data_IF_252803462880
#
_entry.id   IF_252803462880
#
_cell.length_a   1.000
_cell.length_b   1.000
_cell.length_c   1.000
_cell.angle_alpha   90.00
_cell.angle_beta   90.00
_cell.angle_gamma   90.00
#
_symmetry.space_group_name_H-M   'P 1'
#
loop_
_entity.id
_entity.type
_entity.pdbx_description
1 polymer ?
#
# COMPACT_ATOMS: atom_id res chain seq x y z
N UNK A 1 -13.85 -2.23 3.91
CA UNK A 1 -13.44 -1.86 2.74
C UNK A 1 -14.35 -2.03 1.62
N UNK A 2 -14.81 -3.09 1.61
CA UNK A 2 -15.28 -3.35 0.25
C UNK A 2 -16.31 -2.22 -0.11
N UNK A 3 -17.49 -1.36 0.80
CA UNK A 3 -18.62 -1.02 0.46
C UNK A 3 -18.05 -0.01 -0.83
N UNK A 4 -17.03 0.65 -0.76
CA UNK A 4 -16.58 1.89 -1.48
C UNK A 4 -16.40 1.74 -3.24
N UNK A 5 -15.70 -0.06 -2.94
CA UNK A 5 -15.76 -0.48 -4.08
C UNK A 5 -16.20 -1.23 -4.82
N UNK A 6 -17.79 -1.86 -3.95
CA UNK A 6 -18.77 -2.84 -4.06
C UNK A 6 -19.89 -2.01 -5.08
N UNK A 7 -19.90 -0.50 -4.98
CA UNK A 7 -20.41 0.22 -5.66
C UNK A 7 -20.47 1.05 -7.38
N UNK A 8 -19.25 0.32 -7.86
CA UNK A 8 -18.81 0.61 -9.04
C UNK A 8 -18.84 -0.52 -9.96
N UNK A 9 -19.49 0.15 -10.87
CA UNK A 9 -19.57 -0.93 -12.46
C UNK A 9 -18.53 -1.61 -12.72
N UNK A 10 -18.49 -2.74 -13.17
CA UNK A 10 -17.01 -3.43 -13.59
C UNK A 10 -16.30 -3.01 -14.42
N UNK A 11 -15.80 -1.64 -14.56
CA UNK A 11 -14.93 -1.10 -15.24
C UNK A 11 -13.35 -1.39 -15.12
N UNK A 12 -12.68 -1.16 -16.16
CA UNK A 12 -11.14 -1.08 -16.00
C UNK A 12 -10.61 -0.58 -15.14
N UNK A 13 -11.26 0.61 -14.61
CA UNK A 13 -11.08 2.08 -13.54
C UNK A 13 -10.88 1.26 -12.13
N UNK A 14 -12.17 0.36 -12.10
CA UNK A 14 -12.30 0.09 -10.95
C UNK A 14 -11.17 -1.17 -10.51
N UNK A 15 -10.85 -2.35 -11.28
CA UNK A 15 -10.00 -3.30 -11.64
C UNK A 15 -8.44 -2.43 -11.43
N UNK A 16 -7.72 -1.30 -11.77
CA UNK A 16 -6.96 -0.54 -11.68
C UNK A 16 -7.06 0.36 -10.28
N UNK A 17 -8.06 0.76 -9.18
CA UNK A 17 -8.09 1.09 -7.98
C UNK A 17 -8.41 -0.26 -7.19
N UNK A 18 -8.77 -1.29 -7.04
CA UNK A 18 -8.61 -2.94 -6.72
C UNK A 18 -7.30 -3.00 -6.83
N UNK A 19 -6.37 -2.93 -7.45
CA UNK A 19 -5.29 -3.59 -8.08
C UNK A 19 -4.43 -1.76 -6.29
N UNK A 20 -4.66 -1.05 -7.09
CA UNK A 20 -3.70 0.26 -5.78
C UNK A 20 -4.25 -0.35 -4.37
N UNK A 21 -5.40 -0.29 -3.96
CA UNK A 21 -5.75 -1.02 -2.56
C UNK A 21 -5.09 -1.77 -2.56
N UNK A 22 -5.02 -3.05 -3.11
CA UNK A 22 -4.53 -4.56 -2.74
C UNK A 22 -2.86 -4.07 -1.99
N UNK A 23 -1.99 -3.31 -3.09
CA UNK A 23 -0.61 -3.04 -2.80
C UNK A 23 -0.93 -2.28 -1.21
N UNK A 24 -1.85 -1.43 -1.06
CA UNK A 24 -1.73 -0.19 0.04
C UNK A 24 -1.96 -1.19 1.18
N UNK A 25 -2.79 -2.05 1.22
CA UNK A 25 -3.24 -2.99 2.16
C UNK A 25 -2.20 -4.25 2.53
N UNK A 26 -1.26 -4.93 1.52
CA UNK A 26 0.17 -5.34 1.24
C UNK A 26 1.14 -5.44 2.13
N UNK A 27 1.06 -3.75 2.27
CA UNK A 27 2.68 -3.06 2.39
C UNK A 27 2.14 -3.24 4.01
N UNK A 28 0.87 -2.83 4.27
CA UNK A 28 0.13 -2.40 5.59
C UNK A 28 0.50 -4.23 6.42
N UNK A 29 0.25 -4.83 5.46
CA UNK A 29 0.43 -6.32 6.11
C UNK A 29 1.50 -7.13 6.36
N UNK A 30 2.76 -6.37 5.14
CA UNK A 30 3.87 -6.84 5.41
C UNK A 30 4.71 -6.18 7.05
N UNK A 31 4.66 -4.64 6.62
CA UNK A 31 4.59 -3.86 8.19
C UNK A 31 4.07 -4.40 9.39
N UNK A 32 3.26 -5.36 9.41
CA UNK A 32 2.92 -5.95 11.07
C UNK A 32 3.64 -7.30 11.42
N UNK A 33 4.46 -7.75 10.14
CA UNK A 33 4.94 -9.33 10.29
C UNK A 33 5.78 -8.69 11.11
N UNK A 34 6.39 -9.98 12.26
CA UNK A 34 7.41 -9.57 13.22
C UNK A 34 9.02 -9.42 12.62
N UNK A 35 9.31 -10.42 11.58
CA UNK A 35 10.58 -10.21 10.61
C UNK A 35 10.52 -8.43 10.57
N UNK A 36 9.68 -8.15 9.82
CA UNK A 36 9.87 -6.20 9.97
C UNK A 36 9.80 -5.30 10.94
N UNK A 37 9.37 -6.01 11.83
CA UNK A 37 8.84 -5.31 13.62
C UNK A 37 10.37 -5.45 14.10
N UNK A 38 11.15 -6.55 14.39
CA UNK A 38 11.83 -6.80 14.75
C UNK A 38 13.29 -6.28 14.04
N UNK A 39 13.55 -6.32 12.62
CA UNK A 39 14.20 -5.55 12.11
C UNK A 39 14.36 -4.01 12.41
N UNK A 40 12.85 -2.96 12.48
CA UNK A 40 13.05 -2.06 12.95
C UNK A 40 13.36 -1.81 14.07
N UNK A 41 13.02 -2.73 15.37
CA UNK A 41 13.33 -2.51 16.75
C UNK A 41 14.58 -2.42 16.79
N UNK A 42 15.58 -2.99 16.24
CA UNK A 42 17.02 -3.90 16.50
C UNK A 42 18.17 -3.17 16.24
N UNK A 43 17.07 -1.33 14.96
CA UNK A 43 17.78 -0.63 14.47
C UNK A 43 18.01 -0.52 13.13
N UNK A 44 17.67 -1.62 12.31
CA UNK A 44 18.41 -1.99 11.31
C UNK A 44 17.51 -1.32 10.38
N UNK A 45 18.29 -0.60 9.32
CA UNK A 45 17.66 0.31 8.07
C UNK A 45 17.02 -0.08 7.09
N UNK A 46 15.48 -0.08 6.98
CA UNK A 46 14.55 -1.06 6.16
C UNK A 46 13.39 -0.09 5.72
N UNK A 47 12.87 -0.06 4.48
CA UNK A 47 11.83 0.50 3.78
C UNK A 47 11.08 -0.88 3.30
N UNK A 48 9.77 -0.73 3.74
CA UNK A 48 8.47 -0.71 2.58
C UNK A 48 8.22 -0.13 1.56
N UNK A 49 7.65 0.00 0.39
CA UNK A 49 7.30 0.32 -0.33
C UNK A 49 6.27 -0.20 -1.00
N UNK A 50 4.99 0.32 -1.57
CA UNK A 50 4.09 0.29 -2.50
C UNK A 50 4.21 0.54 -3.47
N UNK A 51 4.37 0.28 -4.59
CA UNK A 51 4.18 0.94 -6.13
C UNK A 51 2.92 -0.17 -7.13
N UNK A 52 2.67 -0.13 -8.04
CA UNK A 52 1.46 -0.49 -8.84
C UNK A 52 2.42 0.26 -10.46
N UNK A 53 2.53 -1.11 -10.98
CA UNK A 53 3.02 -0.67 -12.78
C UNK A 53 1.69 -0.86 -13.11
N UNK A 54 2.05 0.04 -14.72
CA UNK A 54 0.62 -0.17 -15.28
C UNK A 54 1.23 -0.70 -16.95
N UNK A 55 0.13 -1.81 -16.85
CA UNK A 55 0.54 -2.42 -18.34
C UNK A 55 0.64 -1.83 -19.34
N UNK A 56 -0.23 -1.05 -19.78
CA UNK A 56 -0.75 -0.28 -20.19
C UNK A 56 0.03 0.90 -20.89
N UNK A 57 0.79 1.69 -20.14
CA UNK A 57 1.22 2.58 -20.14
C UNK A 57 3.01 2.29 -19.79
N UNK A 58 3.47 1.89 -19.22
CA UNK A 58 4.55 1.17 -18.62
C UNK A 58 5.33 2.24 -17.21
N UNK A 59 4.50 2.47 -17.24
CA UNK A 59 4.65 3.61 -15.63
C UNK A 59 4.53 2.71 -14.23
N UNK A 60 5.52 2.91 -13.73
CA UNK A 60 5.96 3.13 -12.28
C UNK A 60 4.95 4.29 -11.40
N UNK A 61 3.59 3.97 -10.83
CA UNK A 61 3.50 4.97 -9.91
C UNK A 61 3.57 4.65 -8.45
N UNK A 62 4.10 5.62 -7.51
CA UNK A 62 4.51 5.36 -5.85
C UNK A 62 2.97 5.50 -5.37
N UNK A 63 2.52 4.62 -4.68
CA UNK A 63 0.99 4.83 -4.24
C UNK A 63 1.55 5.54 -2.93
N UNK A 64 2.58 6.98 -2.31
CA UNK A 64 2.70 6.74 -1.12
C UNK A 64 2.73 6.49 0.57
N UNK A 65 2.78 4.88 0.23
CA UNK A 65 2.55 4.14 0.88
C UNK A 65 3.88 3.50 1.64
N UNK A 66 5.10 4.78 1.49
CA UNK A 66 6.67 4.05 1.84
C UNK A 66 6.20 4.14 3.57
N UNK A 67 7.11 3.16 4.16
CA UNK A 67 6.64 2.93 5.78
C UNK A 67 8.56 2.62 5.75
N UNK A 68 8.78 3.66 6.80
CA UNK A 68 10.80 3.04 7.49
C UNK A 68 10.56 2.73 8.75
N UNK A 69 9.53 2.56 9.48
CA UNK A 69 9.15 2.41 11.25
C UNK A 69 8.07 2.21 11.30
N UNK A 70 7.87 1.17 12.60
CA UNK A 70 6.47 0.88 13.02
C UNK A 70 5.67 2.02 13.68
N UNK A 71 6.18 3.03 13.80
CA UNK A 71 5.55 3.89 14.75
C UNK A 71 4.55 5.11 13.47
N UNK A 72 5.20 4.89 12.31
CA UNK A 72 4.55 5.56 11.34
C UNK A 72 3.40 4.77 10.12
N UNK A 73 3.90 3.76 10.35
CA UNK A 73 3.02 2.76 9.08
C UNK A 73 1.09 3.35 9.09
N UNK A 74 0.56 2.82 10.19
CA UNK A 74 -0.79 3.51 10.46
C UNK A 74 -1.11 4.82 9.53
N UNK A 75 -0.39 5.87 9.85
CA UNK A 75 -0.29 6.94 9.29
C UNK A 75 -0.43 7.24 8.00
N UNK A 76 0.99 6.37 7.40
CA UNK A 76 0.95 5.89 6.16
C UNK A 76 -0.02 5.67 5.36
N UNK A 77 -0.65 4.14 5.69
CA UNK A 77 -1.61 3.76 5.37
C UNK A 77 -2.81 4.41 5.13
N UNK A 78 -3.20 5.32 6.43
CA UNK A 78 -4.64 6.25 6.12
C UNK A 78 -4.21 7.05 4.96
N UNK A 79 -3.21 7.93 5.12
CA UNK A 79 -2.83 8.91 4.09
C UNK A 79 -2.82 8.55 2.23
N UNK A 80 -2.32 7.04 2.39
CA UNK A 80 -2.20 6.34 0.70
C UNK A 80 -3.70 5.89 0.96
N UNK A 81 -4.82 5.52 1.55
CA UNK A 81 -6.02 5.14 1.51
C UNK A 81 -6.39 6.20 1.06
N UNK A 82 -6.59 7.40 1.58
CA UNK A 82 -6.60 9.25 1.57
C UNK A 82 -6.78 9.48 0.18
N UNK A 83 -5.69 9.09 -0.55
CA UNK A 83 -5.27 9.58 -1.72
C UNK A 83 -5.93 9.00 -3.19
N UNK A 84 -6.57 7.56 -2.71
CA UNK A 84 -7.14 7.11 -3.83
C UNK A 84 -8.44 7.26 -4.29
#
# INVERSE_FOLDING_TARGET
HDAKLAAMPDTPQRIDRLCELNVIEQVANVCQTTIVRDAWDRGQKLAVHGWVYGLKDGLVSDLGSTVTETSQAAAVYQGALAAL
#
